data_IF_955536812230
#
_entry.id   IF_955536812230
#
_cell.length_a   1.000
_cell.length_b   1.000
_cell.length_c   1.000
_cell.angle_alpha   90.00
_cell.angle_beta   90.00
_cell.angle_gamma   90.00
#
_symmetry.space_group_name_H-M   'P 1'
#
loop_
_entity.id
_entity.type
_entity.pdbx_description
1 polymer ?
#
# COMPACT_ATOMS: atom_id res chain seq x y z
N UNK A 1 -58.17 -26.86 -1.97
CA UNK A 1 -57.06 -25.60 -2.15
C UNK A 1 -55.93 -26.63 -0.69
N UNK A 2 -54.48 -26.14 -0.56
CA UNK A 2 -53.81 -26.54 -0.36
C UNK A 2 -53.50 -25.34 0.82
N UNK A 3 -53.50 -25.58 2.18
CA UNK A 3 -53.54 -24.77 3.17
C UNK A 3 -51.47 -24.32 3.23
N UNK A 4 -51.19 -25.30 3.28
CA UNK A 4 -49.61 -24.96 3.01
C UNK A 4 -49.14 -23.89 1.58
N UNK A 5 -49.99 -24.05 0.75
CA UNK A 5 -49.80 -22.98 -1.01
C UNK A 5 -49.95 -21.48 -0.52
N UNK A 6 -51.40 -21.72 0.81
CA UNK A 6 -51.79 -19.77 1.34
C UNK A 6 -50.89 -19.31 2.09
N UNK A 7 -50.40 -20.37 3.09
CA UNK A 7 -48.94 -19.96 3.88
C UNK A 7 -47.62 -19.41 3.44
N UNK A 8 -47.05 -20.29 2.18
CA UNK A 8 -46.11 -19.94 1.34
C UNK A 8 -46.44 -18.56 0.54
N UNK A 9 -47.43 -18.79 -0.04
CA UNK A 9 -47.90 -17.22 -0.57
C UNK A 9 -47.88 -15.91 0.48
N UNK A 10 -48.42 -16.40 1.83
CA UNK A 10 -48.46 -14.68 2.46
C UNK A 10 -47.18 -14.70 2.77
N UNK A 11 -45.91 -15.70 3.00
CA UNK A 11 -44.63 -15.10 3.57
C UNK A 11 -44.24 -14.70 2.44
N UNK A 12 -44.19 -15.30 1.38
CA UNK A 12 -43.30 -14.62 -0.16
C UNK A 12 -43.64 -13.05 -0.41
N UNK A 13 -45.11 -12.94 -0.38
CA UNK A 13 -45.67 -11.24 -0.15
C UNK A 13 -44.73 -10.60 0.74
N UNK A 14 -45.04 -11.02 1.91
CA UNK A 14 -44.48 -10.08 3.43
C UNK A 14 -42.90 -10.05 2.83
N UNK A 15 -42.47 -11.04 2.44
CA UNK A 15 -40.87 -11.17 1.94
C UNK A 15 -40.63 -9.86 1.09
N UNK A 16 -41.46 -9.71 -0.11
CA UNK A 16 -40.95 -8.76 -0.89
C UNK A 16 -41.62 -7.93 -0.62
N UNK A 17 -42.52 -7.25 0.22
CA UNK A 17 -42.70 -6.12 0.52
C UNK A 17 -41.62 -5.30 1.47
N UNK A 18 -41.16 -5.81 2.47
CA UNK A 18 -39.41 -5.74 2.73
C UNK A 18 -38.68 -5.56 1.38
N UNK A 19 -38.59 -6.20 0.91
CA UNK A 19 -37.52 -6.07 -0.41
C UNK A 19 -37.86 -4.70 -0.79
N UNK A 20 -39.23 -4.25 -1.06
CA UNK A 20 -39.53 -3.18 -1.77
C UNK A 20 -39.37 -1.95 -1.16
N UNK A 21 -39.50 -2.22 0.06
CA UNK A 21 -39.29 -0.94 1.26
C UNK A 21 -37.58 -0.53 1.46
N UNK A 22 -36.78 -1.46 0.93
CA UNK A 22 -35.34 -0.95 1.37
C UNK A 22 -34.46 -0.09 0.16
N UNK A 23 -35.71 -0.63 -1.46
CA UNK A 23 -35.22 -0.58 -2.83
C UNK A 23 -34.95 1.28 -2.79
N UNK A 24 -34.32 1.84 -3.30
CA UNK A 24 -34.19 2.89 -3.99
C UNK A 24 -35.24 2.89 -5.51
N UNK A 25 -36.13 3.83 -6.04
CA UNK A 25 -37.04 4.53 -6.53
C UNK A 25 -36.68 3.72 -8.44
N UNK A 26 -35.37 3.74 -8.52
CA UNK A 26 -34.54 3.62 -10.08
C UNK A 26 -34.41 1.96 -9.82
N UNK A 27 -34.19 1.60 -8.94
CA UNK A 27 -33.73 -0.17 -8.75
C UNK A 27 -35.33 -0.79 -8.58
N UNK A 28 -36.13 -0.16 -7.86
CA UNK A 28 -37.72 -0.48 -7.87
C UNK A 28 -38.98 -0.52 -8.73
N UNK A 29 -38.75 0.50 -9.98
CA UNK A 29 -38.57 0.17 -11.34
C UNK A 29 -38.14 -0.92 -12.38
N UNK A 30 -37.21 -1.14 -12.15
CA UNK A 30 -36.96 -2.56 -12.63
C UNK A 30 -37.35 -3.54 -11.87
N UNK A 31 -38.09 -4.19 -10.70
CA UNK A 31 -38.50 -5.48 -9.89
C UNK A 31 -39.75 -5.65 -10.13
N UNK A 32 -40.32 -4.17 -10.10
CA UNK A 32 -41.70 -3.92 -9.65
C UNK A 32 -42.81 -5.30 -9.77
N UNK A 33 -42.22 -5.27 -11.39
CA UNK A 33 -42.90 -6.29 -12.11
C UNK A 33 -43.22 -8.33 -11.95
N UNK A 34 -42.06 -8.55 -10.95
CA UNK A 34 -42.11 -9.92 -10.22
C UNK A 34 -42.68 -9.75 -9.53
N UNK A 35 -43.26 -11.32 -9.63
CA UNK A 35 -44.15 -11.60 -8.44
C UNK A 35 -43.90 -12.09 -7.41
N UNK A 36 -42.60 -13.15 -7.16
CA UNK A 36 -42.50 -13.69 -6.11
C UNK A 36 -41.20 -12.96 -5.55
N UNK A 37 -40.55 -13.11 -4.26
CA UNK A 37 -39.47 -12.54 -3.82
C UNK A 37 -38.50 -13.42 -4.40
N UNK A 38 -38.17 -14.09 -4.57
CA UNK A 38 -37.12 -15.06 -4.94
C UNK A 38 -36.49 -14.50 -6.18
N UNK A 39 -37.65 -14.37 -6.80
CA UNK A 39 -37.25 -14.08 -8.41
C UNK A 39 -36.74 -12.10 -8.42
N UNK A 40 -37.10 -11.54 -7.54
CA UNK A 40 -36.72 -10.28 -6.56
C UNK A 40 -34.83 -10.51 -6.57
N UNK A 41 -35.09 -10.97 -6.06
CA UNK A 41 -33.49 -11.42 -5.22
C UNK A 41 -32.92 -12.07 -5.91
N UNK A 42 -32.56 -12.57 -7.24
CA UNK A 42 -31.90 -13.23 -8.07
C UNK A 42 -31.96 -12.47 -9.34
N UNK A 43 -32.70 -11.09 -9.09
CA UNK A 43 -32.55 -10.06 -10.06
C UNK A 43 -31.76 -8.94 -9.72
N UNK A 44 -31.76 -8.39 -8.85
CA UNK A 44 -31.41 -7.89 -7.68
C UNK A 44 -29.38 -8.30 -7.48
N UNK A 45 -29.42 -9.65 -7.28
CA UNK A 45 -28.27 -10.72 -6.89
C UNK A 45 -27.44 -10.11 -8.94
N UNK A 46 -28.62 -10.79 -9.45
CA UNK A 46 -27.70 -10.23 -10.75
C UNK A 46 -27.18 -9.05 -11.24
N UNK A 47 -27.63 -8.02 -10.73
CA UNK A 47 -27.41 -6.46 -11.20
C UNK A 47 -26.12 -5.85 -10.09
N UNK A 48 -26.39 -6.98 -8.82
CA UNK A 48 -24.98 -6.35 -8.02
C UNK A 48 -23.86 -7.15 -7.83
N UNK A 49 -23.71 -8.63 -8.72
CA UNK A 49 -23.15 -9.28 -8.16
C UNK A 49 -21.89 -8.59 -9.33
N UNK A 50 -22.65 -8.00 -10.75
CA UNK A 50 -21.23 -8.11 -11.72
C UNK A 50 -20.80 -6.46 -11.74
N UNK A 51 -21.22 -5.36 -11.04
CA UNK A 51 -20.34 -4.11 -10.27
C UNK A 51 -19.84 -4.48 -9.10
N UNK A 52 -20.31 -5.28 -8.15
CA UNK A 52 -19.57 -5.74 -6.68
C UNK A 52 -17.85 -6.44 -7.10
N UNK A 53 -18.50 -7.89 -8.22
CA UNK A 53 -16.93 -7.95 -8.83
C UNK A 53 -16.17 -7.23 -9.12
N UNK A 54 -16.63 -6.18 -10.67
CA UNK A 54 -15.92 -5.32 -11.06
C UNK A 54 -15.39 -4.53 -10.19
N UNK A 55 -15.87 -4.00 -8.87
CA UNK A 55 -15.33 -3.33 -7.66
C UNK A 55 -14.66 -3.96 -6.77
N UNK A 56 -14.72 -5.51 -6.57
CA UNK A 56 -13.78 -6.19 -6.01
C UNK A 56 -12.58 -6.50 -6.77
N UNK A 57 -12.12 -6.70 -8.05
CA UNK A 57 -11.45 -6.43 -8.80
C UNK A 57 -10.05 -5.38 -9.12
N UNK A 58 -11.53 -3.72 -9.16
CA UNK A 58 -10.54 -3.20 -8.76
C UNK A 58 -10.16 -2.60 -7.47
N UNK A 59 -10.09 -3.27 -6.53
CA UNK A 59 -9.89 -2.61 -5.33
C UNK A 59 -8.66 -3.58 -5.19
N UNK A 60 -9.20 -4.88 -5.38
CA UNK A 60 -7.85 -5.86 -5.56
C UNK A 60 -6.46 -5.26 -6.10
N UNK A 61 -7.02 -4.57 -7.27
CA UNK A 61 -6.00 -4.22 -8.24
C UNK A 61 -4.87 -2.99 -7.46
N UNK A 62 -5.94 -1.86 -6.51
CA UNK A 62 -5.37 -0.98 -5.99
C UNK A 62 -4.48 -1.50 -4.53
N UNK A 63 -4.86 -2.10 -3.55
CA UNK A 63 -4.96 -3.00 -2.79
C UNK A 63 -2.87 -3.71 -3.62
N UNK A 64 -2.66 -4.04 -4.02
CA UNK A 64 -1.71 -4.69 -4.79
C UNK A 64 -0.41 -3.17 -5.31
N UNK A 65 -1.18 -2.11 -5.70
CA UNK A 65 -0.44 -1.09 -6.10
C UNK A 65 0.35 -0.32 -4.88
N UNK A 66 -0.58 -0.41 -3.53
CA UNK A 66 0.00 -0.01 -2.51
C UNK A 66 1.32 0.11 -2.17
N UNK A 67 1.82 1.17 -2.12
CA UNK A 67 3.36 1.52 -1.50
C UNK A 67 3.76 2.18 -0.33
N UNK A 68 4.52 1.94 0.14
CA UNK A 68 5.10 3.08 1.41
C UNK A 68 5.86 3.86 0.73
N UNK A 69 5.51 5.73 1.13
CA UNK A 69 5.93 6.55 0.66
C UNK A 69 7.19 6.71 1.80
N UNK A 70 8.21 7.45 1.48
CA UNK A 70 9.57 7.35 2.33
C UNK A 70 8.54 8.91 3.34
N UNK A 71 7.71 9.70 2.84
CA UNK A 71 7.32 10.81 3.79
C UNK A 71 6.04 9.93 4.91
N UNK A 72 5.92 8.91 4.49
CA UNK A 72 4.33 8.00 5.23
C UNK A 72 5.04 7.42 6.51
N UNK A 73 4.26 7.81 7.89
CA UNK A 73 4.72 6.85 8.81
C UNK A 73 4.26 4.65 8.26
N UNK A 74 4.93 3.99 9.34
CA UNK A 74 3.95 2.68 9.12
C UNK A 74 2.53 2.40 9.47
N UNK A 75 2.57 3.63 10.30
CA UNK A 75 0.82 3.58 10.90
C UNK A 75 0.05 3.75 9.86
N UNK A 76 0.03 4.86 8.95
CA UNK A 76 -0.42 5.84 7.89
C UNK A 76 -0.59 4.54 6.94
N UNK A 77 1.14 3.59 6.50
CA UNK A 77 0.60 2.39 5.38
C UNK A 77 -0.42 1.56 5.72
N UNK A 78 -0.34 1.07 6.89
CA UNK A 78 -0.93 -0.15 7.46
C UNK A 78 -2.38 0.09 7.53
N UNK A 79 -2.72 1.57 7.82
CA UNK A 79 -4.23 2.24 7.87
C UNK A 79 -4.97 2.06 6.35
N UNK A 80 -3.95 2.28 5.55
CA UNK A 80 -4.42 2.23 3.92
C UNK A 80 -4.58 1.56 3.27
N UNK A 81 -3.66 0.24 3.53
CA UNK A 81 -4.11 -1.08 3.90
C UNK A 81 -5.35 -1.98 4.18
N UNK A 82 -5.38 -1.60 5.72
CA UNK A 82 -6.51 -1.82 6.33
C UNK A 82 -7.65 -1.40 5.66
N UNK A 83 -8.35 -0.24 5.19
CA UNK A 83 -9.27 0.60 4.50
C UNK A 83 -10.07 -0.30 3.03
N UNK A 84 -8.64 -0.65 2.67
CA UNK A 84 -9.21 -1.48 1.60
C UNK A 84 -9.46 -2.67 1.48
N UNK A 85 -8.97 -3.43 2.60
CA UNK A 85 -9.04 -4.53 2.99
C UNK A 85 -10.87 -4.25 3.92
N UNK A 86 -10.75 -3.56 4.35
CA UNK A 86 -12.26 -3.43 4.98
C UNK A 86 -13.21 -3.37 3.67
N UNK A 87 -13.17 -2.39 3.06
CA UNK A 87 -13.54 -2.65 1.66
C UNK A 87 -14.32 -3.13 0.88
N UNK A 88 -13.24 -4.45 0.50
CA UNK A 88 -12.94 -5.54 0.00
C UNK A 88 -14.24 -6.41 0.93
N UNK A 89 -13.55 -6.54 2.65
CA UNK A 89 -14.71 -7.16 3.15
C UNK A 89 -16.35 -6.82 2.91
N UNK A 90 -16.65 -5.91 3.08
CA UNK A 90 -17.90 -4.59 2.67
C UNK A 90 -18.94 -5.38 1.72
N UNK A 91 -17.98 -6.01 0.55
CA UNK A 91 -18.38 -6.04 -0.99
C UNK A 91 -18.42 -7.88 -0.87
N UNK A 92 -18.48 -8.37 0.44
CA UNK A 92 -18.05 -9.61 0.09
C UNK A 92 -17.28 -10.37 -0.46
N UNK A 93 -16.19 -10.18 -0.62
CA UNK A 93 -14.70 -10.57 -0.84
C UNK A 93 -13.32 -10.35 0.12
N UNK A 94 -13.38 -11.03 1.01
CA UNK A 94 -12.37 -10.61 2.53
C UNK A 94 -11.14 -10.89 1.90
N UNK A 95 -10.24 -11.07 2.15
CA UNK A 95 -8.70 -10.83 1.96
C UNK A 95 -8.06 -11.84 2.69
N UNK A 96 -7.76 -12.96 2.65
CA UNK A 96 -6.94 -13.83 3.95
C UNK A 96 -5.46 -13.26 4.35
N UNK A 97 -5.75 -13.89 5.45
CA UNK A 97 -4.49 -13.62 6.31
C UNK A 97 -3.03 -13.43 5.83
N UNK A 98 -3.35 -14.93 4.83
CA UNK A 98 -2.32 -14.77 3.86
C UNK A 98 -1.64 -13.85 2.75
N UNK A 99 -2.87 -13.36 1.83
CA UNK A 99 -3.49 -12.16 0.81
C UNK A 99 -2.60 -11.01 1.45
N UNK A 100 -3.31 -10.81 2.69
CA UNK A 100 -2.93 -9.82 3.43
C UNK A 100 -1.30 -9.56 3.99
N UNK A 101 -0.60 -11.03 4.09
CA UNK A 101 0.68 -10.50 4.47
C UNK A 101 1.22 -9.88 3.19
N UNK A 102 0.98 -11.01 1.81
CA UNK A 102 1.60 -10.66 1.20
C UNK A 102 1.60 -9.04 0.07
N UNK A 103 0.16 -8.83 0.50
CA UNK A 103 0.11 -7.40 -0.31
C UNK A 103 0.91 -6.46 0.90
N UNK A 104 0.93 -6.58 2.63
CA UNK A 104 1.66 -5.60 3.39
C UNK A 104 3.07 -5.90 2.96
N UNK A 105 3.99 -6.92 2.44
CA UNK A 105 4.75 -6.69 2.30
C UNK A 105 5.03 -6.04 1.00
N UNK A 106 4.42 -6.55 -0.09
CA UNK A 106 5.01 -6.15 -1.66
C UNK A 106 4.47 -4.58 -1.86
N UNK A 107 4.74 -4.19 -1.10
CA UNK A 107 4.51 -2.41 -0.71
C UNK A 107 5.97 -1.54 0.44
N UNK A 108 6.44 -2.82 0.57
CA UNK A 108 7.85 -2.13 1.41
C UNK A 108 9.16 -1.69 0.74
N UNK A 109 9.83 -1.17 0.86
CA UNK A 109 10.94 -0.23 0.09
C UNK A 109 11.90 -1.43 0.16
N UNK A 110 13.41 -1.76 -0.37
CA UNK A 110 14.47 -2.38 -0.28
C UNK A 110 14.87 -1.96 1.39
N UNK A 111 14.38 -1.06 2.27
CA UNK A 111 14.93 -0.44 3.33
C UNK A 111 14.36 -1.85 4.85
N UNK A 112 13.28 -2.15 3.78
CA UNK A 112 12.62 -3.61 4.23
C UNK A 112 12.59 -4.83 4.23
N UNK A 113 14.30 -4.97 3.35
CA UNK A 113 14.12 -6.24 2.44
C UNK A 113 14.70 -7.44 3.50
N UNK A 114 15.41 -7.45 4.17
CA UNK A 114 15.81 -8.46 5.54
C UNK A 114 14.55 -9.05 6.45
N UNK A 115 13.63 -8.10 6.41
CA UNK A 115 12.30 -8.10 7.17
C UNK A 115 11.17 -8.88 6.19
N UNK A 116 11.30 -8.29 5.34
CA UNK A 116 10.26 -9.01 3.82
C UNK A 116 10.37 -10.15 4.04
N UNK A 117 12.10 -10.91 3.45
CA UNK A 117 12.37 -12.42 3.47
C UNK A 117 12.00 -12.76 4.63
N UNK A 118 12.12 -12.36 6.48
CA UNK A 118 11.43 -12.80 7.54
C UNK A 118 10.32 -13.16 7.16
N UNK A 119 9.64 -12.09 7.02
CA UNK A 119 7.64 -12.20 7.10
C UNK A 119 7.13 -13.55 5.74
N UNK A 120 7.86 -13.39 4.81
CA UNK A 120 7.81 -14.23 3.44
C UNK A 120 7.81 -15.56 3.87
N UNK A 121 9.00 -16.46 4.75
CA UNK A 121 8.72 -17.81 5.07
C UNK A 121 8.39 -18.30 6.30
N UNK A 122 7.72 -16.79 7.12
CA UNK A 122 7.01 -17.21 8.17
C UNK A 122 5.22 -17.66 8.03
N UNK A 123 5.50 -18.98 8.76
CA UNK A 123 4.42 -20.07 8.19
C UNK A 123 3.05 -19.63 9.17
N UNK A 124 3.01 -19.08 10.22
CA UNK A 124 1.90 -18.75 10.93
C UNK A 124 0.80 -17.98 10.43
N UNK A 125 -0.22 -17.43 11.45
CA UNK A 125 -1.45 -16.48 10.57
C UNK A 125 -0.50 -15.33 10.87
N UNK A 126 -0.57 -14.02 9.73
CA UNK A 126 -0.41 -13.31 9.87
C UNK A 126 -1.53 -12.55 10.03
N UNK A 127 -1.48 -11.35 10.81
CA UNK A 127 -2.81 -10.43 10.93
C UNK A 127 -1.96 -8.92 11.33
N UNK A 128 -2.86 -7.98 10.34
CA UNK A 128 -2.34 -6.89 10.57
C UNK A 128 -1.67 -6.19 12.08
N UNK A 129 -2.73 -6.63 13.25
CA UNK A 129 -1.91 -6.48 14.55
C UNK A 129 -0.81 -7.05 15.01
N UNK A 130 -0.26 -8.20 14.50
CA UNK A 130 0.63 -8.86 14.50
C UNK A 130 2.24 -8.21 13.86
N UNK A 131 2.11 -8.02 12.65
CA UNK A 131 2.26 -7.20 11.69
C UNK A 131 2.94 -5.95 12.09
N UNK A 132 2.25 -5.06 12.51
CA UNK A 132 2.24 -3.63 13.25
C UNK A 132 3.75 -3.66 13.73
N UNK A 133 3.66 -3.99 15.05
CA UNK A 133 4.98 -3.75 16.11
C UNK A 133 6.15 -4.47 15.64
N UNK A 134 6.41 -4.92 14.58
CA UNK A 134 7.46 -6.01 14.11
C UNK A 134 8.16 -4.86 12.91
N UNK A 135 6.97 -4.41 12.30
CA UNK A 135 7.21 -3.00 11.06
C UNK A 135 7.55 -1.75 11.51
N UNK A 136 7.34 -1.43 12.75
CA UNK A 136 7.30 0.19 13.28
C UNK A 136 8.53 -0.05 14.14
N UNK A 137 8.95 -1.08 14.66
CA UNK A 137 10.29 -1.64 15.00
C UNK A 137 11.58 -1.33 14.09
N UNK A 138 11.38 -1.90 13.01
CA UNK A 138 12.10 -1.42 11.71
C UNK A 138 12.11 -0.43 11.35
N UNK A 139 11.64 0.19 11.39
CA UNK A 139 11.15 1.83 10.88
C UNK A 139 11.68 2.96 11.37
N UNK A 140 11.81 2.42 12.60
CA UNK A 140 12.45 3.24 14.30
C UNK A 140 14.08 3.11 14.21
N UNK A 141 14.89 1.81 13.60
CA UNK A 141 15.81 1.11 13.34
C UNK A 141 16.35 1.71 12.05
N UNK A 142 15.82 1.84 11.24
CA UNK A 142 16.05 2.78 9.56
C UNK A 142 15.83 3.97 9.55
N UNK A 143 15.60 4.64 10.84
CA UNK A 143 15.74 5.78 11.17
C UNK A 143 17.24 6.44 11.55
N UNK A 144 17.34 5.43 12.64
CA UNK A 144 18.37 5.69 13.55
C UNK A 144 19.78 5.29 12.25
N UNK A 145 19.66 4.34 11.57
CA UNK A 145 20.90 4.36 10.41
C UNK A 145 20.72 5.14 9.20
N UNK A 146 19.87 6.05 8.87
CA UNK A 146 20.12 7.30 7.81
C UNK A 146 20.60 8.52 9.00
N UNK A 147 20.18 8.29 9.97
CA UNK A 147 20.97 9.72 10.94
C UNK A 147 22.54 9.52 11.34
N UNK A 148 22.75 8.40 11.18
CA UNK A 148 24.13 8.08 11.76
C UNK A 148 25.48 8.41 10.38
N UNK A 149 24.77 8.04 9.45
CA UNK A 149 25.43 7.94 7.78
C UNK A 149 25.16 9.70 7.34
N UNK A 150 24.36 10.30 7.58
CA UNK A 150 24.77 12.11 7.40
C UNK A 150 25.57 12.74 8.58
N UNK A 151 25.49 12.17 9.33
CA UNK A 151 26.94 12.35 10.40
C UNK A 151 27.99 12.25 10.04
N UNK A 152 28.56 11.00 9.74
CA UNK A 152 29.85 10.70 8.62
C UNK A 152 29.82 11.55 7.69
N UNK A 153 29.06 11.93 7.01
CA UNK A 153 29.49 12.75 5.65
C UNK A 153 29.73 13.85 6.62
N UNK A 154 29.06 14.89 7.32
CA UNK A 154 29.69 15.90 7.87
C UNK A 154 31.03 15.99 8.43
N UNK A 155 31.30 14.83 8.95
CA UNK A 155 32.69 14.76 9.95
C UNK A 155 34.32 14.39 8.43
N UNK A 156 33.61 13.76 7.31
CA UNK A 156 34.33 13.38 6.87
C UNK A 156 34.83 14.71 5.67
N UNK A 157 34.12 15.78 5.49
CA UNK A 157 34.27 17.32 5.10
C UNK A 157 34.78 18.12 5.97
N UNK A 158 34.63 17.91 7.05
CA UNK A 158 35.40 18.82 7.88
C UNK A 158 36.77 18.21 8.41
N UNK A 159 37.29 17.38 8.13
CA UNK A 159 38.15 16.96 7.80
C UNK A 159 39.54 16.68 6.84
N UNK A 160 38.79 17.18 5.59
CA UNK A 160 39.74 17.90 4.48
C UNK A 160 40.93 18.52 4.75
N UNK A 161 41.88 18.47 4.68
CA UNK A 161 43.02 19.22 4.77
C UNK A 161 43.35 20.36 3.51
N UNK A 162 43.02 21.59 3.87
CA UNK A 162 43.46 22.66 2.90
C UNK A 162 44.47 22.64 2.36
N UNK A 163 44.37 23.03 0.91
CA UNK A 163 45.90 22.99 0.34
C UNK A 163 46.23 24.62 0.60
N UNK A 164 47.58 23.69 1.49
CA UNK A 164 48.06 25.03 1.68
C UNK A 164 49.74 25.77 0.61
N UNK A 165 49.15 26.53 0.07
CA UNK A 165 49.56 27.44 -1.00
C UNK A 165 50.98 27.81 -0.14
N UNK A 166 52.41 27.57 -0.66
CA UNK A 166 53.41 27.86 -0.42
C UNK A 166 54.18 29.01 -1.72
N UNK A 167 53.13 30.47 -1.45
CA UNK A 167 53.82 31.50 -1.68
C UNK A 167 55.75 31.38 -1.29
N UNK A 168 56.13 31.56 -2.24
CA UNK A 168 57.81 32.30 -2.27
C UNK A 168 58.01 32.54 -3.45
N UNK A 169 58.27 33.74 -3.31
CA UNK A 169 59.52 34.80 -4.41
C UNK A 169 59.82 35.68 -3.32
N UNK A 170 60.84 36.10 -3.77
CA UNK A 170 61.93 36.49 -4.92
C UNK A 170 63.31 37.05 -4.39
N UNK A 171 64.22 37.09 -5.28
CA UNK A 171 65.90 37.49 -5.27
C UNK A 171 67.00 36.81 -5.67
N UNK A 172 67.94 36.78 -6.65
CA UNK A 172 68.96 36.25 -6.93
C UNK A 172 69.68 36.97 -7.77
N UNK A 173 70.59 37.74 -7.90
CA UNK A 173 71.43 38.62 -9.18
C UNK A 173 72.97 37.63 -9.67
N UNK A 174 72.59 37.85 -10.87
CA UNK A 174 74.50 37.08 -11.39
C UNK A 174 74.56 36.96 -12.99
N UNK A 175 74.56 37.83 -13.71
CA UNK A 175 75.88 38.32 -14.50
C UNK A 175 76.75 37.23 -14.84
N UNK A 176 77.19 37.47 -15.76
CA UNK A 176 78.06 36.72 -16.59
C UNK A 176 77.54 36.02 -18.58
N UNK A 177 78.19 36.85 -19.63
CA UNK A 177 78.34 36.39 -20.31
C UNK A 177 79.36 35.78 -20.52
N UNK A 178 80.38 34.55 -22.34
CA UNK A 178 80.03 35.32 -23.22
C UNK A 178 79.38 34.35 -24.10
N UNK A 179 78.77 34.64 -25.60
CA UNK A 179 79.21 34.61 -27.45
C UNK A 179 79.90 33.11 -27.33
N UNK A 180 79.71 32.92 -28.80
CA UNK A 180 79.94 32.15 -29.60
C UNK A 180 78.99 31.39 -30.54
N UNK A 181 78.46 31.53 -32.09
CA UNK A 181 78.78 31.53 -33.05
C UNK A 181 79.22 30.08 -34.21
N UNK A 182 78.81 29.77 -35.36
CA UNK A 182 78.61 28.94 -36.14
C UNK A 182 77.85 27.65 -36.34
N UNK A 183 76.93 27.80 -37.24
CA UNK A 183 77.11 28.52 -38.90
C UNK A 183 76.03 27.49 -39.69
#
# INVERSE_FOLDING_TARGET
>A
MDPDYHHWLKIDQTVRSWIFATLARDILMEVYDLKFSHLIWARLDTRFMSACFARSVELKRSLSHIKKKESQNMDQYLLEIKLMVDALAMINSPVSNRELKEYTILGLGHEYESLINTISYFRGNATLESLRPILQAQEQRNATVSSQDASTVHQALATAPAPQGRGSAPRGYGAGAPRGHGG
#
